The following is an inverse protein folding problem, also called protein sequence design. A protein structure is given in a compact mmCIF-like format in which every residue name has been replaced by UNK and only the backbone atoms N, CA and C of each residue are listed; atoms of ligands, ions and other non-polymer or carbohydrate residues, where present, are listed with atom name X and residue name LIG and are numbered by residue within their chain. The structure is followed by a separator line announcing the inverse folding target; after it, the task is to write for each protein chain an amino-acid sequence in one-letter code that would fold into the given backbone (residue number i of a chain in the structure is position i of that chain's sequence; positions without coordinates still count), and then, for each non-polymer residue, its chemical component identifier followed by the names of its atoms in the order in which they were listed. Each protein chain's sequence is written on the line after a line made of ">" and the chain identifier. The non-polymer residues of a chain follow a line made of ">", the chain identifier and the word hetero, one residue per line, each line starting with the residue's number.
data_IF_117911018345
#
_entry.id   IF_117911018345
#
_cell.length_a   1.000
_cell.length_b   1.000
_cell.length_c   1.000
_cell.angle_alpha   90.00
_cell.angle_beta   90.00
_cell.angle_gamma   90.00
#
_symmetry.space_group_name_H-M   'P 1'
#
loop_
_entity.id
_entity.type
_entity.pdbx_description
1 polymer ?
#
# COMPACT_ATOMS: atom_id res chain seq x y z
N UNK A 1 11.94 -0.40 14.53
CA UNK A 1 13.03 -0.62 13.63
C UNK A 1 13.10 0.18 12.47
N UNK A 2 13.80 0.91 12.66
CA UNK A 2 14.07 1.94 11.25
C UNK A 2 13.73 1.32 9.95
N UNK A 3 13.99 1.10 9.11
CA UNK A 3 14.01 0.97 7.81
C UNK A 3 15.07 0.60 6.87
N UNK A 4 15.08 0.11 5.92
CA UNK A 4 16.51 -0.40 5.40
C UNK A 4 17.23 0.84 4.28
N UNK A 5 18.46 0.78 4.68
CA UNK A 5 19.36 1.25 3.53
C UNK A 5 19.79 0.64 2.31
N UNK A 6 19.94 1.44 1.04
CA UNK A 6 20.15 0.59 0.22
C UNK A 6 20.58 -0.59 0.17
N UNK A 7 21.74 -0.89 1.00
CA UNK A 7 22.14 -2.07 0.70
C UNK A 7 21.94 -3.29 1.46
N UNK A 8 20.61 -3.16 2.44
CA UNK A 8 20.09 -4.25 3.00
C UNK A 8 18.52 -4.56 2.31
N UNK A 9 18.65 -4.13 0.70
CA UNK A 9 17.55 -4.59 0.31
C UNK A 9 18.27 -6.17 -0.88
N UNK A 10 17.33 -7.13 -0.99
CA UNK A 10 18.07 -8.28 -1.56
C UNK A 10 17.05 -8.17 -2.67
N UNK A 11 17.15 -8.17 -4.14
CA UNK A 11 16.62 -8.46 -5.16
C UNK A 11 15.98 -9.70 -5.15
N UNK A 12 14.78 -9.65 -5.06
CA UNK A 12 14.01 -11.39 -5.08
C UNK A 12 13.55 -11.67 -3.92
N UNK A 13 13.53 -10.48 -2.90
CA UNK A 13 13.48 -11.14 -1.54
C UNK A 13 11.98 -10.91 -1.43
N UNK A 14 10.99 -11.06 -0.45
CA UNK A 14 9.59 -11.01 -0.39
C UNK A 14 9.81 -10.92 1.13
N UNK A 15 9.03 -9.14 1.77
CA UNK A 15 9.01 -9.07 3.20
C UNK A 15 7.53 -9.07 3.53
N UNK A 16 7.47 -10.25 4.32
CA UNK A 16 6.10 -10.20 5.30
C UNK A 16 5.62 -8.92 6.20
N UNK A 17 4.60 -8.23 6.25
CA UNK A 17 4.49 -7.15 6.90
C UNK A 17 3.86 -7.59 8.06
N UNK A 18 4.25 -7.23 9.36
CA UNK A 18 3.66 -7.81 10.45
C UNK A 18 2.16 -6.92 10.74
N UNK A 19 2.08 -5.33 10.36
CA UNK A 19 0.77 -4.45 11.16
C UNK A 19 -0.12 -4.71 9.86
N UNK A 20 -1.18 -5.02 10.42
CA UNK A 20 -2.53 -4.53 9.68
C UNK A 20 -3.63 -3.77 10.09
N UNK A 21 -4.58 -3.10 9.21
CA UNK A 21 -5.66 -2.47 9.94
C UNK A 21 -6.79 -2.85 9.39
N UNK A 22 -7.61 -3.04 10.18
CA UNK A 22 -9.24 -3.15 10.25
C UNK A 22 -9.81 -2.18 9.83
N UNK A 23 -10.25 -1.38 8.47
CA UNK A 23 -10.36 -0.53 7.51
C UNK A 23 -12.16 0.36 8.33
N UNK A 24 -12.73 1.29 8.81
CA UNK A 24 -13.98 1.59 9.58
C UNK A 24 -14.32 2.40 8.56
N UNK A 25 -15.68 3.06 8.43
CA UNK A 25 -16.20 3.87 7.89
C UNK A 25 -15.58 5.19 8.16
N UNK A 26 -14.99 5.58 9.23
CA UNK A 26 -14.63 7.20 10.27
C UNK A 26 -13.31 7.10 8.77
N UNK A 27 -12.04 6.23 8.19
CA UNK A 27 -11.35 6.33 7.97
C UNK A 27 -11.52 6.59 6.23
N UNK A 28 -12.57 5.65 5.80
CA UNK A 28 -12.87 6.00 4.28
C UNK A 28 -13.75 7.86 4.08
N UNK A 29 -14.47 8.37 5.07
CA UNK A 29 -15.48 9.51 5.04
C UNK A 29 -14.18 10.36 5.32
N UNK A 30 -12.95 10.29 6.13
CA UNK A 30 -12.13 11.19 6.64
C UNK A 30 -10.88 11.21 5.38
N UNK A 31 -10.54 10.35 4.43
CA UNK A 31 -9.84 10.70 3.81
C UNK A 31 -10.26 10.88 2.17
N UNK A 32 -12.01 10.61 2.19
CA UNK A 32 -12.53 11.22 1.38
C UNK A 32 -12.79 12.78 1.28
N UNK A 33 -13.06 13.62 2.55
CA UNK A 33 -13.52 14.92 2.80
C UNK A 33 -12.47 15.63 3.10
N UNK A 34 -10.70 14.78 3.01
CA UNK A 34 -9.52 15.31 3.03
C UNK A 34 -9.43 14.94 1.21
N UNK A 35 -9.55 14.97 1.16
CA UNK A 35 -8.95 14.97 -1.12
C UNK A 35 -10.15 15.09 -1.79
N UNK A 36 -11.38 15.86 -1.09
CA UNK A 36 -12.12 16.28 -1.59
C UNK A 36 -13.10 15.24 -2.80
N UNK A 37 -13.04 13.76 -2.36
CA UNK A 37 -13.37 12.92 -3.31
C UNK A 37 -15.25 12.82 -2.44
N UNK A 38 -16.22 13.37 -3.10
CA UNK A 38 -17.20 13.25 -2.58
C UNK A 38 -18.33 12.55 -3.50
N UNK A 39 -17.48 11.18 -3.71
CA UNK A 39 -18.59 10.30 -4.79
C UNK A 39 -19.63 9.80 -3.51
N UNK A 40 -20.96 9.26 -4.13
CA UNK A 40 -21.71 8.89 -3.09
C UNK A 40 -21.67 7.60 -2.76
N UNK A 41 -20.99 6.79 -4.11
CA UNK A 41 -20.69 5.54 -4.06
C UNK A 41 -19.66 5.26 -2.65
N UNK A 42 -18.89 6.26 -2.21
CA UNK A 42 -18.00 5.77 -1.11
C UNK A 42 -18.60 6.36 0.56
N UNK A 43 -19.77 7.13 -0.26
CA UNK A 43 -20.75 8.25 1.10
C UNK A 43 -22.02 7.87 1.53
N UNK A 44 -22.77 7.61 0.49
CA UNK A 44 -23.81 7.89 0.66
C UNK A 44 -24.16 5.68 0.60
N UNK A 45 -25.01 5.29 1.81
CA UNK A 45 -25.15 4.01 1.88
C UNK A 45 -26.21 3.61 1.26
N UNK A 46 -27.56 4.38 0.98
CA UNK A 46 -28.45 4.32 -0.24
C UNK A 46 -28.36 3.93 -1.55
N UNK A 47 -27.56 5.08 -1.62
CA UNK A 47 -26.41 4.85 -3.35
C UNK A 47 -25.85 3.87 -3.64
N UNK A 48 -24.89 3.60 -2.01
CA UNK A 48 -24.55 1.91 -2.56
C UNK A 48 -25.29 0.78 -2.63
N UNK A 49 -25.91 0.97 -1.82
CA UNK A 49 -27.04 -0.27 -1.51
C UNK A 49 -27.51 -0.68 -2.83
N UNK A 50 -27.77 0.16 -3.54
CA UNK A 50 -28.33 0.34 -5.20
C UNK A 50 -27.11 0.00 -6.40
N UNK A 51 -26.16 -0.16 -5.82
CA UNK A 51 -24.77 -0.26 -6.74
C UNK A 51 -24.84 -1.78 -6.94
N UNK A 52 -23.77 -2.35 -8.12
CA UNK A 52 -22.85 -3.74 -7.68
C UNK A 52 -22.34 -3.95 -6.89
N UNK A 53 -21.63 -3.16 -5.75
CA UNK A 53 -21.39 -3.61 -4.48
C UNK A 53 -21.94 -3.84 -3.50
N UNK A 54 -23.76 -3.32 -3.83
CA UNK A 54 -24.64 -3.34 -2.60
C UNK A 54 -24.44 -2.49 -1.34
N UNK A 55 -22.79 -2.24 -0.97
CA UNK A 55 -22.57 -1.03 0.22
C UNK A 55 -21.66 0.18 0.00
N UNK A 56 -21.59 0.64 1.05
CA UNK A 56 -20.15 1.79 0.49
C UNK A 56 -18.73 1.20 0.52
N UNK A 57 -18.41 1.50 -1.02
CA UNK A 57 -16.98 0.93 -1.28
C UNK A 57 -16.21 1.82 -0.55
N UNK A 58 -14.71 1.17 -0.33
CA UNK A 58 -13.15 2.14 0.49
C UNK A 58 -12.89 2.74 -0.91
N UNK A 59 -12.81 4.10 -0.85
CA UNK A 59 -11.98 4.23 -1.97
C UNK A 59 -11.08 4.22 -2.34
N UNK A 60 -10.30 3.46 -3.51
CA UNK A 60 -9.39 2.82 -4.41
C UNK A 60 -7.92 3.65 -3.50
N UNK A 61 -7.95 4.78 -3.59
CA UNK A 61 -6.74 5.69 -3.18
C UNK A 61 -6.38 5.56 -1.55
N UNK A 62 -7.46 5.34 -0.53
CA UNK A 62 -7.09 5.43 0.39
C UNK A 62 -6.27 3.92 0.51
N UNK A 63 -7.39 2.43 0.63
CA UNK A 63 -6.61 1.48 -0.09
C UNK A 63 -5.31 1.65 -0.70
N UNK A 64 -4.53 2.18 -1.50
CA UNK A 64 -3.39 2.32 -2.14
C UNK A 64 -2.54 3.14 -0.98
N UNK A 65 -3.27 3.72 -0.32
CA UNK A 65 -2.04 4.81 0.60
C UNK A 65 -1.77 3.89 1.59
N UNK A 66 -3.08 2.93 2.41
CA UNK A 66 -2.66 1.94 3.11
C UNK A 66 -1.52 1.20 2.86
N UNK A 67 -1.74 0.46 1.75
CA UNK A 67 -1.11 -0.69 1.27
C UNK A 67 0.42 -0.33 1.44
N UNK A 68 0.62 0.86 0.90
CA UNK A 68 1.86 1.73 0.96
C UNK A 68 2.39 1.91 2.44
N UNK A 69 1.72 2.31 3.25
CA UNK A 69 1.56 2.73 4.23
C UNK A 69 2.51 1.62 5.33
N UNK A 70 1.85 0.45 5.34
CA UNK A 70 1.81 -0.88 5.75
C UNK A 70 3.33 -1.49 5.83
N UNK A 71 3.81 -1.17 4.86
CA UNK A 71 5.26 -1.41 4.35
C UNK A 71 6.66 -0.56 4.68
N UNK A 72 6.13 0.50 5.40
CA UNK A 72 6.98 1.54 5.93
C UNK A 72 8.11 1.15 6.61
N UNK A 73 7.59 0.65 7.70
CA UNK A 73 8.41 -0.06 8.98
C UNK A 73 9.57 -0.58 8.53
N UNK A 74 9.11 -1.40 7.84
CA UNK A 74 10.27 -3.00 7.38
C UNK A 74 11.12 -2.06 6.03
N UNK A 75 10.40 -1.27 5.57
CA UNK A 75 11.38 -0.73 4.00
C UNK A 75 11.97 0.79 3.77
N UNK A 76 11.43 1.81 4.81
CA UNK A 76 11.95 2.60 4.07
C UNK A 76 11.81 3.50 5.21
N UNK A 77 11.35 3.22 6.74
CA UNK A 77 11.81 4.35 7.72
C UNK A 77 12.50 4.64 8.27
N UNK A 78 12.43 5.80 7.82
CA UNK A 78 13.56 7.17 8.15
C UNK A 78 14.89 6.76 7.35
N UNK A 79 14.77 6.25 6.28
CA UNK A 79 15.55 5.73 5.22
C UNK A 79 15.59 6.52 3.71
N UNK A 80 14.30 6.55 3.91
CA UNK A 80 14.08 7.36 2.42
C UNK A 80 14.30 8.53 2.49
N UNK A 81 14.82 8.68 0.79
CA UNK A 81 15.13 10.11 0.96
C UNK A 81 13.56 10.42 -0.17
N UNK A 82 13.22 10.15 -0.86
CA UNK A 82 11.81 10.37 -1.62
C UNK A 82 11.54 9.14 -2.34
N UNK A 83 10.26 9.24 -2.53
CA UNK A 83 9.13 8.51 -3.37
C UNK A 83 9.60 9.22 -5.37
N UNK A 84 9.81 7.99 -6.20
CA UNK A 84 10.02 8.65 -7.22
C UNK A 84 8.64 8.35 -8.10
N UNK A 85 8.08 7.42 -8.30
CA UNK A 85 6.89 6.90 -8.80
C UNK A 85 6.37 5.41 -8.20
N UNK A 86 5.05 5.75 -8.85
CA UNK A 86 4.05 4.35 -8.55
C UNK A 86 3.52 4.15 -9.71
N UNK A 87 3.78 2.44 -10.28
CA UNK A 87 3.24 2.65 -11.83
C UNK A 87 2.69 0.85 -11.68
N UNK A 88 2.04 0.71 -12.53
CA UNK A 88 0.96 -0.37 -12.92
C UNK A 88 0.14 -0.87 -11.48
N UNK A 89 -0.55 0.42 -11.08
CA UNK A 89 -1.52 0.38 -9.93
C UNK A 89 -2.34 -0.61 -10.34
N UNK A 90 -3.38 -1.14 -9.70
CA UNK A 90 -4.53 -2.11 -10.13
C UNK A 90 -5.26 -2.46 -8.81
N UNK A 91 -6.63 -2.54 -9.35
CA UNK A 91 -7.72 -2.50 -7.87
C UNK A 91 -8.34 -4.27 -8.35
N UNK A 92 -7.71 -5.18 -7.89
CA UNK A 92 -8.49 -6.75 -8.39
C UNK A 92 -10.09 -7.21 -7.83
N UNK A 93 -9.99 -6.64 -6.75
CA UNK A 93 -11.31 -6.59 -5.59
C UNK A 93 -11.43 -5.25 -4.69
N UNK A 94 -12.92 -5.29 -4.68
CA UNK A 94 -12.94 -4.22 -3.84
C UNK A 94 -13.10 -4.30 -2.12
N UNK A 95 -12.79 -3.27 -1.33
CA UNK A 95 -12.51 -3.18 -0.05
C UNK A 95 -13.82 -2.37 0.28
N UNK A 96 -14.31 -3.20 1.70
CA UNK A 96 -15.85 -2.86 2.41
C UNK A 96 -15.04 -2.09 3.82
N UNK A 97 -16.18 -1.13 4.32
CA UNK A 97 -15.37 -0.90 6.26
C UNK A 97 -15.72 -2.79 6.85
N UNK A 98 -15.26 -2.68 7.59
CA UNK A 98 -14.78 -4.04 8.27
C UNK A 98 -14.28 -4.81 7.57
N UNK A 99 -13.33 -4.77 6.45
CA UNK A 99 -12.25 -5.98 5.69
C UNK A 99 -11.29 -5.15 6.55
N UNK A 100 -9.90 -6.13 6.98
CA UNK A 100 -8.71 -6.46 7.36
C UNK A 100 -7.78 -6.26 6.27
N UNK A 101 -6.69 -5.49 6.26
CA UNK A 101 -6.02 -5.56 5.33
C UNK A 101 -4.96 -5.74 5.68
N UNK A 102 -3.64 -6.18 5.42
CA UNK A 102 -2.37 -6.44 5.19
C UNK A 102 -1.54 -6.63 4.01
N UNK A 103 0.23 -6.24 4.04
CA UNK A 103 0.61 -5.53 2.70
C UNK A 103 1.81 -6.82 2.87
N UNK A 104 2.28 -6.94 1.16
CA UNK A 104 4.02 -7.73 1.15
C UNK A 104 4.59 -6.93 0.16
N UNK A 105 5.63 -7.07 0.51
CA UNK A 105 6.16 -6.44 -0.46
C UNK A 105 7.72 -7.35 -1.40
N UNK A 106 7.59 -7.49 -2.39
CA UNK A 106 8.67 -8.09 -3.03
C UNK A 106 9.83 -7.11 -3.81
N UNK A 107 10.90 -6.48 -3.38
CA UNK A 107 12.07 -6.30 -3.67
C UNK A 107 12.40 -6.78 -5.55
N UNK A 108 12.13 -6.13 -6.64
CA UNK A 108 11.93 -5.89 -7.92
C UNK A 108 13.69 -5.77 -8.55
N UNK A 109 14.05 -4.85 -7.93
CA UNK A 109 15.21 -4.21 -8.41
C UNK A 109 16.10 -2.87 -7.90
N UNK A 110 17.16 -2.86 -7.65
CA UNK A 110 18.19 -2.10 -7.34
C UNK A 110 19.52 -1.12 -8.12
N UNK A 111 19.57 0.04 -8.26
CA UNK A 111 20.78 0.44 -8.57
C UNK A 111 21.45 1.27 -7.94
N UNK A 112 22.20 1.79 -7.93
CA UNK A 112 23.27 3.00 -7.44
C UNK A 112 23.06 3.79 -8.42
N UNK A 113 22.30 5.02 -7.68
CA UNK A 113 22.48 6.80 -8.80
C UNK A 113 23.89 7.15 -9.80
N UNK A 114 23.84 8.00 -10.17
CA UNK A 114 25.00 7.51 -11.20
C UNK A 114 26.25 8.36 -10.40
N UNK A 115 25.45 9.40 -9.48
CA UNK A 115 26.97 9.63 -8.47
C UNK A 115 26.99 8.73 -7.27
N UNK A 116 26.83 7.96 -7.21
CA UNK A 116 27.21 6.13 -5.95
C UNK A 116 26.94 7.14 -4.55
N UNK A 117 25.67 8.27 -4.51
CA UNK A 117 25.61 8.64 -3.02
C UNK A 117 24.07 8.10 -2.90
N UNK A 118 23.45 7.95 -3.43
CA UNK A 118 21.91 7.30 -2.98
C UNK A 118 21.75 5.60 -3.66
N UNK A 119 20.34 4.99 -3.15
CA UNK A 119 20.47 4.40 -4.29
C UNK A 119 18.52 4.18 -4.63
N UNK A 120 18.49 3.46 -5.74
CA UNK A 120 17.17 3.37 -6.35
C UNK A 120 16.36 2.09 -6.22
N UNK A 121 15.50 1.96 -5.61
CA UNK A 121 15.23 1.11 -5.06
C UNK A 121 13.63 0.53 -5.68
N UNK A 122 13.30 -0.26 -6.89
CA UNK A 122 12.12 -0.74 -7.27
C UNK A 122 11.07 -1.80 -6.15
N UNK A 123 10.23 -1.77 -5.61
CA UNK A 123 9.48 -2.86 -5.20
C UNK A 123 7.95 -3.19 -5.64
N UNK A 124 7.36 -4.50 -5.64
CA UNK A 124 5.75 -4.51 -5.69
C UNK A 124 5.75 -4.51 -4.40
N UNK A 125 4.34 -3.64 -4.24
CA UNK A 125 3.19 -4.02 -3.29
C UNK A 125 2.24 -5.22 -3.18
N UNK A 126 1.63 -5.84 -2.60
CA UNK A 126 0.46 -6.08 -2.90
C UNK A 126 -0.22 -6.24 -1.38
N UNK A 127 -1.21 -5.58 -1.59
CA UNK A 127 -2.16 -5.79 -0.51
C UNK A 127 -3.50 -7.12 -0.21
N UNK A 128 -3.40 -7.46 0.77
CA UNK A 128 -4.96 -8.30 0.55
C UNK A 128 -5.93 -8.29 1.53
N UNK A 129 -7.13 -8.38 1.30
CA UNK A 129 -8.10 -8.55 2.55
C UNK A 129 -7.96 -10.00 3.15
N UNK A 130 -8.11 -10.02 4.50
CA UNK A 130 -8.23 -11.05 5.26
C UNK A 130 -9.47 -11.94 4.84
N UNK A 131 -9.57 -13.22 4.55
CA UNK A 131 -10.99 -14.12 4.26
C UNK A 131 -11.39 -14.66 5.50
N UNK A 132 -12.01 -15.38 5.72
CA UNK A 132 -12.52 -16.71 6.86
C UNK A 132 -11.45 -17.64 6.90
N UNK A 133 -11.24 -18.12 7.98
CA UNK A 133 -10.94 -19.50 7.83
C UNK A 133 -10.63 -20.47 6.92
N UNK A 134 -9.84 -21.10 6.45
CA UNK A 134 -9.62 -22.11 5.01
C UNK A 134 -9.77 -21.36 3.92
N UNK A 135 -9.95 -20.53 3.76
CA UNK A 135 -10.07 -19.43 2.41
C UNK A 135 -8.76 -18.80 2.43
N UNK A 136 -8.69 -18.47 0.64
CA UNK A 136 -7.03 -17.57 0.50
C UNK A 136 -7.61 -16.05 0.75
N UNK A 137 -6.95 -15.24 1.33
CA UNK A 137 -6.66 -14.00 1.41
C UNK A 137 -6.86 -13.73 0.48
N UNK A 138 -7.71 -12.21 -0.68
CA UNK A 138 -7.88 -11.63 -0.88
C UNK A 138 -6.66 -10.64 -1.98
N UNK A 139 -6.11 -10.43 -3.19
CA UNK A 139 -5.56 -9.40 -3.39
C UNK A 139 -6.61 -8.03 -3.82
N UNK A 140 -6.34 -7.11 -3.09
CA UNK A 140 -7.29 -5.64 -3.44
C UNK A 140 -6.19 -4.47 -3.94
N UNK A 141 -5.25 -4.59 -3.84
CA UNK A 141 -4.61 -3.54 -4.30
C UNK A 141 -3.21 -4.53 -4.82
N UNK A 142 -2.49 -3.74 -6.05
CA UNK A 142 -1.01 -3.69 -6.34
C UNK A 142 -0.33 -3.05 -6.79
N UNK A 143 0.69 -3.26 -7.01
CA UNK A 143 1.35 -1.63 -7.87
C UNK A 143 3.00 -1.79 -7.41
N UNK A 144 3.88 -1.09 -8.30
CA UNK A 144 4.99 -0.75 -8.22
C UNK A 144 5.13 0.43 -7.72
N UNK A 145 6.03 0.07 -6.98
CA UNK A 145 7.20 1.65 -5.49
C UNK A 145 8.15 1.73 -6.03
N UNK A 146 8.94 2.61 -7.02
CA UNK A 146 10.18 3.45 -7.13
C UNK A 146 10.54 3.97 -5.82
N UNK A 147 11.72 4.19 -4.78
CA UNK A 147 12.30 4.84 -3.87
C UNK A 147 13.30 5.00 -4.37
N UNK A 148 13.95 6.74 -3.75
CA UNK A 148 14.87 6.84 -3.51
C UNK A 148 15.74 6.73 -2.51
N UNK A 149 16.61 5.46 -1.68
CA UNK A 149 16.92 5.42 -0.14
C UNK A 149 18.25 5.88 -0.06
N UNK A 150 18.25 5.80 1.35
CA UNK A 150 19.61 5.76 2.01
C UNK A 150 20.40 5.33 1.85
N UNK A 151 22.30 5.62 1.66
CA UNK A 151 22.64 4.49 1.69
C UNK A 151 23.69 4.48 2.99
N UNK A 152 24.06 3.70 3.75
CA UNK A 152 24.60 3.13 5.06
C UNK A 152 25.45 4.38 4.98
N UNK A 153 25.84 4.53 6.48
CA UNK A 153 26.61 6.18 6.68
C UNK A 153 27.44 5.24 6.84
N UNK A 154 29.31 5.97 6.52
CA UNK A 154 30.35 5.49 6.88
C UNK A 154 30.56 5.36 8.25
#
# INVERSE_FOLDING_TARGET
>A
MPGRYYEEFEVGETIEHDKRRTVSGADNQTFCDMTMNQQPLHLDAGFAADSQFGERLVNGLYTMSLAVGLTIPDTTDGTIVANLSYDDVEHPNPVFHGDTIYSRTTVLDKRETSDGERGVVTMRVEAFKVEPDGEDDTLVCELERTALSLRRPE
#
